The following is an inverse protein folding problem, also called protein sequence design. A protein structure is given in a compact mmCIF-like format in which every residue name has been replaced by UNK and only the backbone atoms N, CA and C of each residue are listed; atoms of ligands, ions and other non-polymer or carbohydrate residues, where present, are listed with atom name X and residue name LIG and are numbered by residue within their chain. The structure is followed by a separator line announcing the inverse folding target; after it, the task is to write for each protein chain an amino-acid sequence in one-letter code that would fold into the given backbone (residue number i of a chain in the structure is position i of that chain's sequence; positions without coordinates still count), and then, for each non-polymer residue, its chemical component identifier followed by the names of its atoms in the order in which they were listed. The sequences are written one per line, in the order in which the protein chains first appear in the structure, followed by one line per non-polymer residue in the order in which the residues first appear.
data_IF_603538293027
#
_entry.id   IF_603538293027
#
_cell.length_a   1.000
_cell.length_b   1.000
_cell.length_c   1.000
_cell.angle_alpha   90.00
_cell.angle_beta   90.00
_cell.angle_gamma   90.00
#
_symmetry.space_group_name_H-M   'P 1'
#
loop_
_entity.id
_entity.type
_entity.pdbx_description
1 polymer ?
#
# COMPACT_ATOMS: atom_id res chain seq x y z
N UNK A 1 -6.40 14.72 10.99
CA UNK A 1 -5.54 13.17 10.27
C UNK A 1 -4.04 13.58 9.67
N UNK A 2 -3.14 13.28 10.17
CA UNK A 2 -1.78 13.31 9.77
C UNK A 2 -0.76 12.12 9.22
N UNK A 3 -0.21 12.18 8.04
CA UNK A 3 0.97 11.58 7.80
C UNK A 3 2.16 11.42 7.52
N UNK A 4 3.11 11.41 8.36
CA UNK A 4 4.46 11.55 8.81
C UNK A 4 5.39 10.47 8.50
N UNK A 5 6.61 10.65 8.26
CA UNK A 5 7.56 8.94 8.78
C UNK A 5 7.64 9.16 9.71
N UNK A 6 8.26 7.59 9.76
CA UNK A 6 8.43 6.57 11.21
C UNK A 6 9.72 6.43 11.04
N UNK A 7 10.12 7.23 12.29
CA UNK A 7 11.15 6.78 12.88
C UNK A 7 11.82 6.21 13.92
N UNK A 8 11.31 6.43 15.01
CA UNK A 8 10.80 6.11 16.35
C UNK A 8 11.09 3.82 16.27
N UNK A 9 11.72 3.64 17.10
CA UNK A 9 11.23 1.89 17.19
C UNK A 9 10.22 1.92 17.86
N UNK A 10 9.26 2.78 18.49
CA UNK A 10 8.09 2.71 19.32
C UNK A 10 6.91 2.51 18.09
N UNK A 11 7.01 3.10 17.17
CA UNK A 11 6.72 3.37 15.60
C UNK A 11 6.46 2.25 14.98
N UNK A 12 7.60 1.68 14.91
CA UNK A 12 7.98 0.12 14.33
C UNK A 12 7.45 -0.69 15.07
N UNK A 13 6.91 -0.54 16.23
CA UNK A 13 6.20 -2.19 16.84
C UNK A 13 5.16 -1.54 16.87
N UNK A 14 4.45 -0.47 16.42
CA UNK A 14 2.93 0.03 16.74
C UNK A 14 2.77 -0.28 15.07
N UNK A 15 3.38 -0.07 14.18
CA UNK A 15 3.55 -1.21 12.23
C UNK A 15 3.43 -2.56 12.76
N UNK A 16 3.97 -3.30 13.26
CA UNK A 16 4.07 -4.74 13.43
C UNK A 16 2.75 -5.22 13.97
N UNK A 17 2.32 -4.24 14.94
CA UNK A 17 0.54 -4.78 15.67
C UNK A 17 -0.13 -4.40 14.76
N UNK A 18 0.04 -3.37 13.90
CA UNK A 18 -1.09 -3.23 12.84
C UNK A 18 -1.14 -3.95 11.79
N UNK A 19 -0.05 -4.46 11.56
CA UNK A 19 0.36 -5.83 10.39
C UNK A 19 -0.64 -6.48 10.82
N UNK A 20 -0.74 -7.47 12.16
CA UNK A 20 -1.30 -8.36 12.96
C UNK A 20 -2.91 -8.28 12.87
N UNK A 21 -3.66 -6.75 12.89
CA UNK A 21 -4.65 -6.57 12.83
C UNK A 21 -5.17 -6.36 11.45
N UNK A 22 -3.98 -6.00 10.41
CA UNK A 22 -4.86 -6.07 9.17
C UNK A 22 -5.10 -7.76 8.27
N UNK A 23 -4.42 -8.28 8.18
CA UNK A 23 -3.54 -9.57 7.75
C UNK A 23 -4.09 -10.59 8.85
N UNK A 24 -4.12 -10.77 9.80
CA UNK A 24 -4.66 -11.89 10.43
C UNK A 24 -3.73 -11.92 12.03
N UNK A 25 -4.01 -12.72 13.24
CA UNK A 25 -3.39 -12.70 14.16
C UNK A 25 -2.37 -13.55 14.15
N UNK A 26 -2.21 -14.80 12.99
CA UNK A 26 -1.25 -15.68 13.03
C UNK A 26 -1.12 -15.72 11.51
N UNK A 27 -0.95 -14.26 11.36
CA UNK A 27 0.23 -13.86 10.09
C UNK A 27 1.54 -14.06 10.52
N UNK A 28 2.09 -14.70 9.80
CA UNK A 28 3.69 -15.31 9.87
C UNK A 28 4.65 -14.29 8.77
N UNK A 29 3.87 -13.53 8.28
CA UNK A 29 5.08 -12.93 7.13
C UNK A 29 5.16 -11.41 7.41
N UNK A 30 5.03 -11.22 9.06
CA UNK A 30 5.12 -9.62 9.51
C UNK A 30 6.54 -9.09 9.34
N UNK A 31 6.77 -7.83 8.89
CA UNK A 31 7.87 -7.22 8.50
C UNK A 31 8.32 -7.08 10.31
N UNK A 32 9.58 -7.42 10.22
CA UNK A 32 10.13 -7.01 12.16
C UNK A 32 11.16 -5.88 12.28
N UNK A 33 11.09 -5.34 14.03
CA UNK A 33 11.57 -3.86 14.40
C UNK A 33 12.63 -3.96 13.41
N UNK A 34 13.74 -4.97 13.55
CA UNK A 34 15.19 -4.65 12.67
C UNK A 34 15.30 -4.62 11.38
N UNK A 35 14.69 -5.08 10.90
CA UNK A 35 13.56 -4.63 9.21
C UNK A 35 13.39 -4.08 9.07
N UNK A 36 12.27 -3.43 9.50
CA UNK A 36 11.82 -1.56 9.89
C UNK A 36 13.07 -0.66 10.05
N UNK A 37 14.04 -0.98 11.15
CA UNK A 37 14.83 0.24 11.33
C UNK A 37 15.99 0.35 10.43
N UNK A 38 16.39 -0.86 9.45
CA UNK A 38 17.40 -1.10 8.81
C UNK A 38 16.77 -0.34 6.96
N UNK A 39 15.38 -0.73 6.91
CA UNK A 39 15.03 -0.04 5.92
C UNK A 39 14.65 1.27 5.93
N UNK A 40 14.47 2.05 7.02
CA UNK A 40 14.58 3.57 6.94
C UNK A 40 15.65 3.93 6.82
N UNK A 41 16.83 3.48 7.79
CA UNK A 41 18.62 3.90 7.68
C UNK A 41 19.20 3.58 6.23
N UNK A 42 18.47 2.63 5.56
CA UNK A 42 19.04 2.84 4.03
C UNK A 42 18.06 2.95 3.19
N UNK A 43 17.40 4.44 3.25
CA UNK A 43 16.42 5.03 1.89
C UNK A 43 15.25 4.58 1.38
N UNK A 44 15.04 3.32 2.55
CA UNK A 44 13.29 2.84 2.32
C UNK A 44 12.63 4.02 2.85
N UNK A 45 11.14 4.31 2.54
CA UNK A 45 10.04 4.57 3.16
C UNK A 45 9.24 4.12 4.11
N UNK A 46 9.17 4.68 5.17
CA UNK A 46 8.20 3.90 5.89
C UNK A 46 7.15 5.53 6.56
N UNK A 47 5.84 5.42 6.26
CA UNK A 47 4.80 6.17 6.58
C UNK A 47 3.72 5.80 6.99
N UNK A 48 3.25 6.26 8.55
CA UNK A 48 2.13 6.15 8.90
C UNK A 48 0.98 7.23 8.87
N UNK A 49 0.07 6.66 9.06
CA UNK A 49 -1.14 7.62 8.90
C UNK A 49 -1.89 7.75 10.23
N UNK A 50 -2.43 8.57 10.95
CA UNK A 50 -2.43 8.99 12.43
C UNK A 50 -4.13 9.39 12.14
N UNK A 51 -5.08 8.90 12.78
CA UNK A 51 -6.18 10.11 13.83
C UNK A 51 -5.58 10.25 14.80
N UNK A 52 -5.75 10.99 15.57
CA UNK A 52 -4.89 11.77 16.24
C UNK A 52 -3.66 11.12 16.84
N UNK A 53 -3.69 10.30 18.02
CA UNK A 53 -2.31 9.46 18.23
C UNK A 53 -2.45 7.71 17.73
N UNK A 54 -3.43 7.31 17.63
CA UNK A 54 -3.54 6.15 16.88
C UNK A 54 -2.92 6.00 15.75
N UNK A 55 -2.39 4.84 14.97
CA UNK A 55 -1.85 4.78 14.03
C UNK A 55 -2.90 3.86 13.51
N UNK A 56 -3.09 4.45 12.13
CA UNK A 56 -4.43 3.43 11.37
C UNK A 56 -4.34 3.38 10.59
N UNK A 57 -3.24 3.61 9.62
CA UNK A 57 -2.17 3.01 8.06
C UNK A 57 -1.07 2.91 8.11
N UNK A 58 -0.44 2.43 7.16
CA UNK A 58 1.29 2.66 7.02
C UNK A 58 1.29 2.15 5.43
N UNK A 59 2.06 2.79 5.17
CA UNK A 59 3.15 2.58 3.42
C UNK A 59 4.70 1.88 3.90
N UNK A 60 5.22 0.91 3.31
CA UNK A 60 6.31 0.70 3.84
C UNK A 60 6.91 -0.04 2.51
N UNK A 61 8.12 0.85 2.18
CA UNK A 61 9.19 0.92 0.97
C UNK A 61 10.59 0.16 1.22
N UNK A 62 11.07 -1.07 0.59
CA UNK A 62 12.39 -1.50 0.74
C UNK A 62 13.41 -0.85 -0.64
N UNK A 63 14.47 0.02 -0.46
CA UNK A 63 15.76 0.37 -1.32
C UNK A 63 15.77 -0.84 -1.91
N UNK A 64 15.87 -1.29 -3.55
CA UNK A 64 16.46 -1.89 -4.35
C UNK A 64 17.05 -1.10 -5.67
N UNK A 65 17.50 -2.17 -6.60
CA UNK A 65 18.49 -2.08 -7.43
C UNK A 65 17.40 -2.41 -8.66
N UNK A 66 17.19 -1.31 -9.87
CA UNK A 66 17.06 -2.52 -11.30
C UNK A 66 17.84 -1.74 -12.51
N UNK A 67 18.11 -2.44 -12.90
CA UNK A 67 19.11 -2.46 -14.04
C UNK A 67 19.73 -0.85 -13.90
N UNK A 68 20.93 -1.13 -12.82
CA UNK A 68 21.60 -0.30 -12.19
C UNK A 68 20.93 0.93 -11.48
N UNK A 69 19.79 1.42 -12.06
CA UNK A 69 19.05 2.47 -11.33
C UNK A 69 18.60 2.18 -9.99
N UNK A 70 18.19 3.25 -8.82
CA UNK A 70 17.75 2.88 -7.48
C UNK A 70 16.11 3.08 -7.73
N UNK A 71 15.36 2.36 -7.28
CA UNK A 71 14.27 2.24 -6.74
C UNK A 71 13.22 1.84 -5.56
N UNK A 72 12.09 1.88 -5.20
CA UNK A 72 11.91 1.67 -4.32
C UNK A 72 11.00 0.29 -4.50
N UNK A 73 10.84 -0.68 -3.56
CA UNK A 73 10.55 -1.94 -3.60
C UNK A 73 8.80 -1.69 -2.67
N UNK A 74 7.91 -1.48 -2.81
CA UNK A 74 6.41 -1.04 -1.88
C UNK A 74 6.42 -2.14 -1.55
N UNK A 75 6.76 -2.90 -0.32
CA UNK A 75 6.59 -4.17 0.10
C UNK A 75 5.04 -4.43 0.85
N UNK A 76 4.86 -2.99 1.88
CA UNK A 76 3.29 -3.05 2.57
C UNK A 76 2.32 -2.07 2.04
N UNK A 77 1.46 -2.02 2.10
CA UNK A 77 0.56 -0.82 1.89
C UNK A 77 -0.80 -1.74 3.24
N UNK A 78 -0.58 -0.93 4.19
CA UNK A 78 -1.87 -1.50 5.19
C UNK A 78 -2.77 -0.49 5.54
N UNK A 79 -4.31 -0.47 5.51
CA UNK A 79 -5.11 0.10 6.29
C UNK A 79 -5.82 -0.26 6.83
N UNK A 80 -6.85 0.04 8.32
CA UNK A 80 -7.36 -0.90 9.05
C UNK A 80 -8.83 -0.61 8.62
N UNK A 81 -9.38 -1.86 8.54
CA UNK A 81 -10.25 -2.01 8.12
C UNK A 81 -11.79 -1.03 8.15
N UNK A 82 -12.06 -0.43 9.15
CA UNK A 82 -12.72 0.85 9.52
C UNK A 82 -12.41 1.90 8.82
N UNK A 83 -11.16 2.50 8.00
CA UNK A 83 -10.79 3.17 7.47
C UNK A 83 -10.44 3.13 6.24
N UNK A 84 -11.21 1.93 5.69
CA UNK A 84 -10.77 1.55 4.24
C UNK A 84 -12.21 2.41 3.04
N UNK A 85 -11.53 2.57 2.37
CA UNK A 85 -12.30 3.13 1.01
C UNK A 85 -12.36 4.79 1.18
N UNK A 86 -11.75 5.41 2.35
CA UNK A 86 -11.79 6.60 2.76
C UNK A 86 -10.74 7.52 2.03
N UNK A 87 -9.90 6.90 1.00
CA UNK A 87 -8.68 7.60 0.16
C UNK A 87 -7.68 7.70 0.59
N UNK A 88 -6.96 7.04 2.01
CA UNK A 88 -6.31 6.64 2.82
C UNK A 88 -5.15 6.19 2.18
N UNK A 89 -5.29 4.81 1.04
CA UNK A 89 -4.03 3.97 0.45
C UNK A 89 -3.58 4.82 -0.44
N UNK A 90 -4.81 6.03 -0.96
CA UNK A 90 -3.95 6.57 -2.13
C UNK A 90 -3.23 7.67 -1.44
N UNK A 91 -3.22 8.27 -0.61
CA UNK A 91 -2.90 9.57 0.31
C UNK A 91 -1.14 8.92 0.49
N UNK A 92 -1.38 7.33 1.27
CA UNK A 92 -0.06 7.03 1.53
C UNK A 92 0.95 6.92 0.34
N UNK A 93 0.55 6.29 -0.70
CA UNK A 93 1.17 6.36 -1.74
C UNK A 93 1.56 7.65 -2.60
N UNK A 94 0.50 8.57 -2.48
CA UNK A 94 1.27 9.75 -2.52
C UNK A 94 2.16 10.45 -2.25
N UNK A 95 2.22 10.23 -0.79
CA UNK A 95 3.41 10.07 0.20
C UNK A 95 4.27 9.55 0.03
N UNK A 96 4.51 8.10 -0.59
CA UNK A 96 5.36 7.27 -1.05
C UNK A 96 5.95 8.08 -2.30
N UNK A 97 5.51 8.85 -3.12
CA UNK A 97 6.10 8.86 -4.46
C UNK A 97 6.77 10.30 -4.23
N UNK A 98 6.03 11.02 -3.37
CA UNK A 98 6.94 12.61 -3.08
C UNK A 98 8.82 12.16 -2.55
N UNK A 99 8.15 11.24 -1.68
CA UNK A 99 9.50 10.76 -1.01
C UNK A 99 10.52 10.24 -1.67
N UNK A 100 9.84 9.15 -2.81
CA UNK A 100 11.24 8.34 -3.31
C UNK A 100 11.85 9.22 -3.84
N UNK A 101 10.75 9.91 -4.85
CA UNK A 101 11.31 11.52 -5.83
C UNK A 101 12.56 12.03 -5.43
N UNK A 102 12.72 12.22 -4.18
CA UNK A 102 13.77 13.05 -3.07
C UNK A 102 14.73 12.02 -3.05
N UNK A 103 14.66 10.64 -3.23
CA UNK A 103 16.25 10.38 -2.78
C UNK A 103 16.48 10.23 -4.15
N UNK A 104 15.90 9.97 -5.49
CA UNK A 104 16.52 9.72 -6.45
C UNK A 104 15.84 8.66 -7.78
N UNK A 105 14.87 7.98 -6.61
CA UNK A 105 13.93 7.46 -7.50
C UNK A 105 13.34 7.90 -8.86
N UNK A 106 13.02 6.56 -10.07
CA UNK A 106 11.98 6.94 -10.75
C UNK A 106 10.76 6.19 -11.22
N UNK A 107 11.42 5.19 -10.23
CA UNK A 107 10.23 4.15 -10.10
C UNK A 107 10.45 3.34 -9.14
N UNK A 108 9.24 3.10 -8.58
CA UNK A 108 8.53 2.38 -7.74
C UNK A 108 7.66 0.70 -7.95
N UNK A 109 8.18 0.02 -7.18
CA UNK A 109 7.34 -1.53 -8.16
C UNK A 109 6.71 -2.13 -7.01
N UNK A 110 5.76 -2.70 -6.83
CA UNK A 110 5.13 -3.79 -6.06
C UNK A 110 4.67 -4.94 -6.43
N UNK A 111 4.01 -6.29 -6.07
CA UNK A 111 3.34 -6.83 -6.46
C UNK A 111 1.50 -6.93 -5.53
N UNK A 112 1.05 -7.16 -6.44
CA UNK A 112 -0.57 -6.98 -6.14
C UNK A 112 -1.63 -8.55 -6.74
N UNK A 113 -2.55 -8.63 -5.94
CA UNK A 113 -3.26 -9.87 -6.16
C UNK A 113 -3.90 -9.22 -7.02
N UNK A 114 -4.12 -10.21 -8.65
CA UNK A 114 -4.85 -9.46 -9.84
C UNK A 114 -6.50 -9.47 -9.53
N UNK A 115 -7.04 -11.03 -8.50
CA UNK A 115 -8.38 -10.67 -8.17
C UNK A 115 -9.25 -9.90 -7.60
N UNK A 116 -8.10 -8.74 -6.82
CA UNK A 116 -8.20 -7.82 -5.52
C UNK A 116 -8.45 -6.48 -6.30
N UNK A 117 -10.36 -5.81 -6.87
CA UNK A 117 -10.59 -5.09 -7.77
C UNK A 117 -10.16 -3.83 -7.16
N UNK A 118 -10.69 -3.40 -6.02
CA UNK A 118 -10.28 -2.45 -5.20
C UNK A 118 -8.71 -2.04 -5.32
N UNK A 119 -7.55 -3.09 -5.98
CA UNK A 119 -6.19 -2.63 -5.89
C UNK A 119 -6.10 -2.77 -7.28
N UNK A 120 -6.72 -2.89 -8.22
CA UNK A 120 -6.55 -2.71 -9.50
C UNK A 120 -6.81 -1.40 -9.47
N UNK A 121 -8.21 -1.04 -9.20
CA UNK A 121 -8.76 0.15 -9.40
C UNK A 121 -8.03 1.28 -9.18
N UNK A 122 -7.01 1.00 -8.02
CA UNK A 122 -6.30 2.27 -7.20
C UNK A 122 -5.39 2.24 -7.91
N UNK A 123 -4.55 1.35 -8.41
CA UNK A 123 -3.05 1.08 -8.98
C UNK A 123 -3.11 1.54 -11.27
N UNK A 124 -4.69 1.30 -11.74
CA UNK A 124 -4.69 1.57 -12.85
C UNK A 124 -5.18 2.61 -12.91
N UNK A 125 -6.54 3.10 -12.23
CA UNK A 125 -7.32 4.24 -12.44
C UNK A 125 -6.49 5.34 -11.50
N UNK A 126 -6.45 5.38 -10.47
CA UNK A 126 -5.64 6.46 -9.14
C UNK A 126 -4.18 6.45 -9.73
N UNK A 127 -3.09 6.04 -9.69
CA UNK A 127 -2.11 5.87 -9.94
C UNK A 127 -1.16 6.03 -11.16
N UNK A 128 -2.06 5.20 -11.95
CA UNK A 128 -1.55 5.37 -13.39
C UNK A 128 -0.59 3.79 -13.32
N UNK A 129 -0.55 3.19 -13.14
CA UNK A 129 0.21 2.15 -12.91
C UNK A 129 0.60 1.13 -14.15
N UNK A 130 1.56 0.61 -14.75
CA UNK A 130 1.83 -0.69 -15.75
C UNK A 130 1.90 -1.57 -14.90
N UNK A 131 1.89 -3.10 -15.63
CA UNK A 131 2.29 -4.22 -15.92
C UNK A 131 2.21 -4.82 -16.95
N UNK A 132 3.51 -5.44 -16.14
CA UNK A 132 4.36 -5.83 -17.61
C UNK A 132 4.65 -7.39 -17.46
N UNK A 133 4.88 -7.83 -16.15
CA UNK A 133 4.93 -9.34 -15.22
C UNK A 133 3.98 -9.83 -14.81
N UNK A 134 3.60 -10.56 -15.13
CA UNK A 134 2.49 -11.65 -14.01
C UNK A 134 3.77 -13.10 -13.36
N UNK A 135 3.97 -13.20 -12.12
CA UNK A 135 4.43 -14.05 -11.41
C UNK A 135 3.65 -15.09 -10.74
N UNK A 136 3.81 -16.21 -11.13
CA UNK A 136 2.71 -17.33 -10.17
C UNK A 136 3.58 -17.47 -8.98
N UNK A 137 2.57 -17.77 -7.81
CA UNK A 137 2.90 -18.30 -6.81
C UNK A 137 3.88 -17.53 -6.31
N UNK A 138 4.11 -16.46 -6.29
CA UNK A 138 5.44 -15.61 -5.82
C UNK A 138 6.19 -15.87 -4.28
N UNK A 139 4.78 -15.85 -3.54
CA UNK A 139 5.40 -16.18 -1.99
C UNK A 139 4.82 -17.44 -1.46
N UNK A 140 4.46 -18.65 -2.12
CA UNK A 140 4.38 -19.97 -1.67
C UNK A 140 2.65 -19.64 -1.01
N UNK A 141 2.66 -19.92 -0.02
CA UNK A 141 1.38 -20.30 0.99
C UNK A 141 1.05 -19.09 1.74
N UNK A 142 0.42 -18.01 1.57
CA UNK A 142 0.18 -17.28 3.17
C UNK A 142 -0.63 -17.50 3.81
N UNK A 143 -0.23 -17.43 5.21
CA UNK A 143 -1.26 -17.27 6.32
C UNK A 143 -2.22 -16.08 6.59
N UNK A 144 -2.31 -15.28 5.60
CA UNK A 144 -2.64 -14.13 5.57
C UNK A 144 -4.49 -14.40 5.00
N UNK A 145 -5.12 -13.81 6.16
CA UNK A 145 -6.66 -13.69 6.07
C UNK A 145 -7.34 -13.55 4.77
N UNK A 146 -6.25 -12.87 4.06
CA UNK A 146 -7.20 -12.49 2.66
C UNK A 146 -6.62 -13.35 1.39
N UNK A 147 -5.38 -14.23 1.70
CA UNK A 147 -4.99 -15.28 0.69
C UNK A 147 -4.95 -16.55 1.00
N UNK A 148 -5.62 -16.94 2.29
CA UNK A 148 -5.18 -18.39 3.13
C UNK A 148 -6.50 -19.21 1.76
N UNK A 149 -5.37 -20.84 1.68
CA UNK A 149 -6.00 -21.53 0.65
C UNK A 149 -6.34 -20.88 -0.93
N UNK A 150 -5.44 -19.78 -1.81
CA UNK A 150 -5.49 -19.87 -2.49
C UNK A 150 -3.56 -19.52 -3.05
N UNK A 151 -3.38 -19.97 -4.64
CA UNK A 151 -1.54 -19.27 -5.03
C UNK A 151 -1.35 -17.97 -4.47
N UNK A 152 -0.21 -17.74 -4.33
CA UNK A 152 0.20 -16.07 -4.50
C UNK A 152 0.73 -15.88 -5.68
N UNK A 153 -0.42 -15.89 -6.72
CA UNK A 153 0.08 -15.50 -8.34
C UNK A 153 -0.33 -13.60 -7.69
N UNK A 154 0.87 -12.88 -8.56
CA UNK A 154 0.59 -11.52 -8.26
C UNK A 154 0.97 -10.78 -9.99
N UNK A 155 0.57 -9.94 -10.11
CA UNK A 155 0.93 -8.80 -10.94
C UNK A 155 1.89 -8.08 -10.17
N UNK A 156 3.46 -7.82 -10.70
CA UNK A 156 4.34 -7.21 -10.44
C UNK A 156 4.15 -4.88 -11.39
N UNK A 157 3.53 -4.73 -10.48
CA UNK A 157 3.31 -3.20 -10.86
C UNK A 157 4.13 -2.16 -10.79
N UNK A 158 4.50 -1.92 -11.81
CA UNK A 158 5.35 -0.98 -12.13
C UNK A 158 4.81 1.06 -12.39
N UNK A 159 5.04 1.27 -10.98
CA UNK A 159 4.82 3.01 -11.50
C UNK A 159 6.06 3.88 -11.47
N UNK A 160 5.90 4.26 -12.78
CA UNK A 160 7.03 5.10 -13.30
C UNK A 160 6.61 6.60 -12.82
N UNK A 161 7.14 7.18 -11.63
CA UNK A 161 6.61 8.15 -10.64
C UNK A 161 6.58 9.54 -11.09
N UNK A 162 7.91 9.67 -12.39
CA UNK A 162 8.00 11.00 -13.12
C UNK A 162 7.45 11.12 -14.06
N UNK A 163 6.81 10.08 -14.76
CA UNK A 163 6.22 10.03 -16.28
C UNK A 163 4.81 10.84 -16.03
N UNK A 164 4.84 11.77 -16.86
CA UNK A 164 3.77 13.00 -17.69
C UNK A 164 2.61 12.11 -16.99
N UNK A 165 2.09 10.84 -17.58
CA UNK A 165 0.70 9.77 -17.73
C UNK A 165 0.52 10.27 -16.07
N UNK A 166 1.41 9.37 -15.40
CA UNK A 166 1.21 9.40 -14.04
C UNK A 166 1.05 10.98 -13.12
N UNK A 167 2.11 11.50 -13.40
CA UNK A 167 1.68 13.07 -13.07
C UNK A 167 0.10 14.03 -13.18
N UNK A 168 0.05 13.82 -14.61
CA UNK A 168 -1.71 13.97 -14.70
C UNK A 168 -2.72 12.97 -13.74
N UNK A 169 -2.34 11.83 -14.18
CA UNK A 169 -3.48 10.94 -12.90
C UNK A 169 -3.34 11.40 -11.20
N UNK A 170 -2.46 11.61 -10.63
CA UNK A 170 -2.03 12.32 -8.99
C UNK A 170 -2.02 13.60 -9.24
N UNK A 171 -2.36 14.44 -10.31
CA UNK A 171 -2.81 16.10 -10.07
C UNK A 171 -4.44 16.37 -10.38
N UNK A 172 -4.57 14.83 -10.94
CA UNK A 172 -6.42 15.16 -11.38
C UNK A 172 -7.27 15.64 -10.04
N UNK A 173 -7.31 16.60 -9.49
CA UNK A 173 -8.29 17.38 -8.75
C UNK A 173 -9.12 16.20 -8.23
N UNK A 174 -9.63 15.23 -7.65
CA UNK A 174 -10.05 14.03 -7.50
C UNK A 174 -9.53 14.02 -6.04
N UNK A 175 -9.74 15.34 -5.33
CA UNK A 175 -9.43 15.90 -3.99
C UNK A 175 -9.81 14.29 -3.14
N UNK A 176 -8.30 13.87 -2.68
CA UNK A 176 -8.30 13.21 -1.34
C UNK A 176 -9.06 13.48 -0.38
N UNK A 177 -10.37 13.35 0.06
CA UNK A 177 -11.19 13.75 0.62
C UNK A 177 -11.16 12.40 1.82
N UNK A 178 -10.45 12.49 2.73
CA UNK A 178 -10.02 11.91 3.72
C UNK A 178 -11.16 11.58 4.93
N UNK A 179 -12.13 10.89 4.95
CA UNK A 179 -12.88 10.89 5.56
C UNK A 179 -12.54 10.25 6.95
N UNK A 180 -12.99 10.61 8.01
CA UNK A 180 -12.87 10.02 9.06
C UNK A 180 -14.20 8.99 9.42
N UNK A 181 -14.23 7.98 9.76
CA UNK A 181 -15.36 6.38 10.22
C UNK A 181 -16.84 7.44 10.85
N UNK A 182 -17.11 8.37 11.51
CA UNK A 182 -18.16 9.53 12.04
C UNK A 182 -19.01 10.05 10.19
N UNK A 183 -17.95 10.12 9.23
CA UNK A 183 -18.69 10.98 8.49
C UNK A 183 -18.95 10.07 7.02
N UNK A 184 -18.26 8.77 7.05
CA UNK A 184 -18.68 7.79 6.30
C UNK A 184 -20.18 7.38 7.03
N UNK A 185 -21.30 8.35 5.90
CA UNK A 185 -22.40 6.80 6.19
C UNK A 185 -22.24 5.64 5.47
N UNK A 186 -22.65 4.67 6.25
CA UNK A 186 -22.68 3.40 5.80
C UNK A 186 -23.29 3.70 4.02
N UNK A 187 -22.39 2.78 3.02
CA UNK A 187 -22.92 2.73 1.48
C UNK A 187 -23.85 1.99 1.63
N UNK A 188 -25.50 1.63 1.73
CA UNK A 188 -26.47 1.04 2.22
C UNK A 188 -26.05 -0.30 1.27
N UNK A 189 -26.34 -1.14 2.14
CA UNK A 189 -25.68 -3.11 1.72
C UNK A 189 -26.16 -3.12 0.10
N UNK A 190 -25.11 -3.17 -0.70
CA UNK A 190 -25.52 -3.82 -2.04
C UNK A 190 -25.42 -5.37 -1.95
N UNK A 191 -26.97 -6.06 -2.06
CA UNK A 191 -27.07 -7.14 -1.65
C UNK A 191 -25.95 -8.10 -3.05
N UNK A 192 -26.13 -9.45 -1.70
CA UNK A 192 -25.08 -9.98 -2.72
C UNK A 192 -26.15 -10.30 -4.31
N UNK A 193 -26.87 -9.96 -4.42
CA UNK A 193 -27.83 -10.37 -5.96
C UNK A 193 -27.05 -9.86 -6.86
N UNK A 194 -26.34 -8.19 -6.88
CA UNK A 194 -26.09 -7.30 -8.16
C UNK A 194 -24.55 -7.67 -8.43
N UNK A 195 -24.05 -8.89 -7.87
CA UNK A 195 -22.59 -9.76 -8.17
C UNK A 195 -22.66 -11.07 -9.12
N UNK A 196 -23.97 -11.82 -9.26
CA UNK A 196 -24.78 -12.58 -10.30
C UNK A 196 -24.63 -11.76 -11.73
N UNK A 197 -24.90 -11.25 -11.94
CA UNK A 197 -25.54 -10.46 -13.07
C UNK A 197 -24.71 -10.00 -13.95
N UNK A 198 -23.62 -9.83 -14.18
CA UNK A 198 -22.26 -9.02 -15.25
C UNK A 198 -21.37 -10.62 -15.74
#
# INVERSE_FOLDING_TARGET
MELRDLERIEEFRQVVELERQIWGVDYDDVVTVPILTVTVKRGGVLIGAFDNDRMIAFVSSLPGIKDGKPIQWSHMLGVLEEYRSAGLGRALKLEQRRRSMKIGCDLVEWTYDPMQAANAHLNFVKLGVVVEEYAINVYGESTSRLHKGTPTDRFVAQWWIREPHVARRVESKSAVVIRTPEAARPIGSLSKAAFQAA
#
